data_IF_839408369474
#
_entry.id   IF_839408369474
#
_cell.length_a   1.000
_cell.length_b   1.000
_cell.length_c   1.000
_cell.angle_alpha   90.00
_cell.angle_beta   90.00
_cell.angle_gamma   90.00
#
_symmetry.space_group_name_H-M   'P 1'
#
loop_
_entity.id
_entity.type
_entity.pdbx_description
1 polymer ?
#
# COMPACT_ATOMS: atom_id res chain seq x y z
N UNK A 1 -52.45 -10.06 -4.14
CA UNK A 1 -51.21 -9.14 -3.82
C UNK A 1 -49.89 -9.37 -4.12
N UNK A 2 -49.67 -8.95 -5.36
CA UNK A 2 -48.49 -9.06 -6.41
C UNK A 2 -47.36 -9.04 -6.01
N UNK A 3 -46.44 -9.76 -5.79
CA UNK A 3 -44.76 -9.45 -6.03
C UNK A 3 -44.32 -9.33 -7.25
N UNK A 4 -43.38 -8.71 -7.55
CA UNK A 4 -42.69 -8.54 -8.58
C UNK A 4 -42.03 -6.92 -8.47
N UNK A 5 -40.66 -7.48 -8.72
CA UNK A 5 -39.85 -6.38 -9.71
C UNK A 5 -39.11 -5.16 -8.84
N UNK A 6 -37.79 -5.33 -8.45
CA UNK A 6 -36.95 -4.89 -8.85
C UNK A 6 -36.83 -3.87 -9.58
N UNK A 7 -35.55 -2.35 -8.82
CA UNK A 7 -34.61 -1.69 -9.09
C UNK A 7 -33.42 -1.37 -7.72
N UNK A 8 -32.68 -0.83 -8.84
CA UNK A 8 -31.33 -0.74 -7.96
C UNK A 8 -31.81 0.64 -7.93
N UNK A 9 -31.23 1.72 -6.57
CA UNK A 9 -31.41 2.89 -6.97
C UNK A 9 -29.79 3.53 -6.09
N UNK A 10 -29.02 3.74 -6.69
CA UNK A 10 -27.85 4.16 -7.08
C UNK A 10 -27.99 5.64 -7.03
N UNK A 11 -28.15 6.74 -6.36
CA UNK A 11 -28.22 8.24 -6.63
C UNK A 11 -26.95 8.94 -5.70
N UNK A 12 -26.11 9.33 -6.39
CA UNK A 12 -25.53 11.19 -6.55
C UNK A 12 -23.94 11.14 -7.01
N UNK A 13 -24.72 12.53 -7.77
CA UNK A 13 -23.45 13.71 -8.05
C UNK A 13 -22.74 13.31 -8.83
N UNK A 14 -22.73 13.70 -10.51
CA UNK A 14 -22.13 14.05 -11.28
C UNK A 14 -22.58 15.85 -11.55
N UNK A 15 -22.05 16.62 -11.69
CA UNK A 15 -21.77 17.94 -12.05
C UNK A 15 -21.86 18.46 -13.02
N UNK A 16 -22.72 18.38 -14.69
CA UNK A 16 -22.53 19.75 -15.63
C UNK A 16 -21.61 19.62 -16.63
N UNK A 17 -21.42 20.00 -17.96
CA UNK A 17 -21.16 19.86 -19.52
C UNK A 17 -20.22 21.00 -19.76
N UNK A 18 -19.21 21.12 -20.72
CA UNK A 18 -18.44 21.75 -21.78
C UNK A 18 -18.82 21.67 -23.07
N UNK A 19 -19.66 22.51 -23.15
CA UNK A 19 -19.93 23.80 -24.64
C UNK A 19 -19.33 23.09 -25.60
N UNK A 20 -20.39 22.32 -26.76
CA UNK A 20 -19.79 22.18 -28.16
C UNK A 20 -19.96 23.35 -28.94
N UNK A 21 -18.96 23.82 -30.11
CA UNK A 21 -19.23 24.90 -30.50
C UNK A 21 -19.81 24.81 -32.02
N UNK A 22 -21.06 25.43 -32.19
CA UNK A 22 -21.81 25.35 -33.73
C UNK A 22 -20.82 25.03 -34.81
N UNK A 23 -21.73 24.07 -35.73
CA UNK A 23 -22.10 24.19 -36.88
C UNK A 23 -22.59 25.28 -37.73
N UNK A 24 -22.09 26.05 -38.73
CA UNK A 24 -22.34 26.66 -39.71
C UNK A 24 -21.59 26.47 -41.80
N UNK A 25 -22.93 26.16 -42.26
CA UNK A 25 -22.43 25.07 -43.30
C UNK A 25 -22.21 26.56 -44.38
N UNK A 26 -21.57 26.00 -45.58
CA UNK A 26 -20.82 27.11 -46.90
C UNK A 26 -21.91 26.82 -48.09
N UNK A 27 -21.98 28.13 -48.75
CA UNK A 27 -22.36 27.75 -50.47
C UNK A 27 -21.38 27.15 -51.08
N UNK A 28 -21.33 26.58 -51.99
CA UNK A 28 -21.34 26.12 -53.44
C UNK A 28 -21.31 27.40 -54.57
N UNK A 29 -20.58 27.65 -55.65
CA UNK A 29 -19.89 27.04 -56.77
C UNK A 29 -19.09 28.46 -57.15
N UNK A 30 -17.85 27.95 -58.18
CA UNK A 30 -17.27 27.62 -59.60
C UNK A 30 -17.76 29.32 -60.35
N UNK A 31 -17.08 29.93 -60.62
CA UNK A 31 -16.30 30.69 -62.16
C UNK A 31 -14.93 30.99 -62.12
N UNK A 32 -14.60 30.35 -63.20
CA UNK A 32 -12.92 30.32 -63.79
C UNK A 32 -12.61 31.95 -64.43
N UNK A 33 -11.72 32.37 -64.58
CA UNK A 33 -11.18 33.37 -65.21
C UNK A 33 -9.31 33.76 -66.02
N UNK A 34 -9.39 34.18 -66.40
CA UNK A 34 -7.60 33.29 -67.06
C UNK A 34 -6.81 34.45 -65.84
N UNK A 35 -5.35 33.52 -65.79
CA UNK A 35 -4.08 34.37 -65.53
C UNK A 35 -4.05 35.02 -66.62
N UNK A 36 -3.10 36.63 -65.71
CA UNK A 36 -2.17 37.14 -66.38
C UNK A 36 -0.30 36.77 -66.96
N UNK A 37 -0.34 36.80 -67.99
CA UNK A 37 1.14 36.06 -68.60
C UNK A 37 2.12 37.58 -68.26
N UNK A 38 3.03 36.79 -66.90
CA UNK A 38 4.83 37.93 -66.61
C UNK A 38 4.96 39.48 -67.36
N UNK A 39 5.60 39.61 -66.36
CA UNK A 39 7.44 40.55 -66.94
C UNK A 39 8.12 39.92 -65.94
N UNK A 40 9.72 40.31 -65.96
CA UNK A 40 10.23 39.36 -65.67
C UNK A 40 11.81 40.45 -65.30
N UNK A 41 11.81 40.57 -64.03
CA UNK A 41 13.04 41.40 -63.24
C UNK A 41 12.46 41.17 -61.42
N UNK A 42 13.32 40.42 -60.24
CA UNK A 42 15.16 40.22 -60.87
C UNK A 42 15.45 38.64 -60.04
N UNK A 43 16.37 38.55 -60.77
CA UNK A 43 16.81 37.12 -60.38
C UNK A 43 18.48 37.62 -59.89
N UNK A 44 18.87 38.39 -58.69
CA UNK A 44 19.86 38.62 -57.82
C UNK A 44 20.04 39.03 -56.71
N UNK A 45 19.72 37.42 -55.18
CA UNK A 45 20.33 37.94 -54.55
C UNK A 45 20.67 36.96 -53.83
N UNK A 46 21.71 35.62 -53.68
CA UNK A 46 21.37 34.41 -52.86
C UNK A 46 21.64 35.46 -51.41
N UNK A 47 20.86 34.87 -50.06
CA UNK A 47 20.96 35.43 -49.08
C UNK A 47 20.43 34.05 -47.97
N UNK A 48 21.40 33.35 -47.90
CA UNK A 48 21.15 32.11 -47.22
C UNK A 48 20.63 32.57 -45.79
N UNK A 49 19.24 33.62 -45.63
CA UNK A 49 19.52 33.77 -43.92
C UNK A 49 18.74 32.94 -43.42
N UNK A 50 19.98 31.77 -42.38
CA UNK A 50 19.38 31.10 -41.58
C UNK A 50 19.82 32.04 -40.69
N UNK A 51 18.24 32.55 -40.05
CA UNK A 51 18.09 32.83 -38.38
C UNK A 51 18.54 31.75 -37.60
N UNK A 52 20.01 32.14 -36.59
CA UNK A 52 19.70 31.49 -35.48
C UNK A 52 18.92 31.34 -34.64
N UNK A 53 17.81 30.05 -34.05
CA UNK A 53 16.97 30.31 -33.23
C UNK A 53 17.67 29.80 -32.00
N UNK A 54 17.28 30.69 -30.92
CA UNK A 54 17.85 30.29 -29.54
C UNK A 54 17.15 29.03 -28.71
N UNK A 55 17.87 27.85 -28.60
CA UNK A 55 17.37 27.03 -27.71
C UNK A 55 17.51 27.26 -26.27
N UNK A 56 16.58 27.43 -25.87
CA UNK A 56 17.18 27.50 -24.06
C UNK A 56 17.02 26.65 -23.57
N UNK A 57 17.91 25.76 -22.71
CA UNK A 57 17.82 24.76 -21.82
C UNK A 57 16.89 25.44 -20.44
N UNK A 58 15.67 24.63 -20.30
CA UNK A 58 15.67 25.68 -18.98
C UNK A 58 16.19 24.39 -18.11
N UNK A 59 16.02 24.65 -16.84
CA UNK A 59 16.53 23.79 -15.42
C UNK A 59 15.28 22.86 -15.44
N UNK A 60 15.36 21.78 -15.23
CA UNK A 60 13.97 20.78 -14.82
C UNK A 60 13.70 20.80 -13.14
N UNK A 61 13.21 21.98 -13.15
CA UNK A 61 12.74 21.19 -11.38
C UNK A 61 11.76 20.45 -11.04
N UNK A 62 11.48 19.49 -12.03
CA UNK A 62 10.20 18.28 -11.83
C UNK A 62 10.56 17.75 -10.33
N UNK A 63 9.73 17.17 -9.90
CA UNK A 63 10.33 16.12 -8.34
C UNK A 63 9.72 15.25 -8.71
N UNK A 64 10.61 13.76 -8.20
CA UNK A 64 9.95 12.35 -8.30
C UNK A 64 8.55 12.15 -8.02
N UNK A 65 7.56 11.68 -9.12
CA UNK A 65 6.63 11.07 -8.90
C UNK A 65 6.63 9.66 -8.52
N UNK A 66 5.85 9.41 -7.56
CA UNK A 66 4.89 8.02 -7.08
C UNK A 66 4.27 7.29 -8.28
N UNK A 67 4.60 6.49 -9.25
CA UNK A 67 3.59 5.64 -10.23
C UNK A 67 2.94 4.30 -9.21
N UNK A 68 3.78 4.15 -8.13
CA UNK A 68 2.81 2.91 -7.06
C UNK A 68 3.43 3.23 -5.70
N UNK A 69 2.63 3.03 -5.21
CA UNK A 69 2.80 2.92 -3.58
C UNK A 69 1.37 1.60 -3.20
N UNK A 70 2.60 0.94 -2.30
CA UNK A 70 1.28 -0.15 -1.40
C UNK A 70 0.37 0.61 -1.08
N UNK A 71 -1.22 0.33 -1.08
CA UNK A 71 -2.28 0.62 -0.60
C UNK A 71 -2.33 0.29 1.33
N UNK A 72 -3.31 0.78 1.68
CA UNK A 72 -3.46 0.93 3.38
C UNK A 72 -3.63 -0.82 3.44
N UNK A 73 -3.15 -1.56 4.26
CA UNK A 73 -3.65 -2.49 4.54
C UNK A 73 -4.12 -3.34 6.18
N UNK A 74 -4.33 -4.44 6.34
CA UNK A 74 -4.13 -5.00 7.32
C UNK A 74 -4.04 -6.50 7.30
N UNK A 75 -2.65 -7.04 8.01
CA UNK A 75 -2.32 -8.22 8.09
C UNK A 75 -1.99 -8.72 9.26
N UNK A 76 -1.70 -10.00 9.13
CA UNK A 76 -1.85 -11.21 10.42
C UNK A 76 -0.46 -11.05 10.92
N UNK A 77 -0.10 -10.47 12.39
CA UNK A 77 0.90 -10.65 13.00
C UNK A 77 1.86 -12.15 12.16
N UNK A 78 3.04 -12.21 11.95
CA UNK A 78 3.98 -13.31 11.59
C UNK A 78 4.13 -13.22 9.69
N UNK A 79 2.97 -12.36 9.07
CA UNK A 79 3.20 -11.99 7.72
C UNK A 79 4.15 -11.35 7.57
N UNK A 80 4.94 -11.79 6.62
CA UNK A 80 5.48 -10.59 5.58
C UNK A 80 5.70 -10.06 4.85
N UNK A 81 5.66 -8.71 4.69
CA UNK A 81 5.35 -8.14 3.32
C UNK A 81 6.78 -7.76 2.79
N UNK A 82 6.69 -8.27 1.55
CA UNK A 82 7.88 -8.40 0.84
C UNK A 82 7.00 -8.57 -1.19
N UNK A 83 7.72 -8.69 -1.82
CA UNK A 83 7.34 -9.00 -3.11
C UNK A 83 6.60 -7.64 -4.09
N UNK A 84 6.16 -7.86 -5.33
CA UNK A 84 6.04 -6.75 -6.02
C UNK A 84 4.70 -5.95 -5.73
N UNK A 85 3.60 -6.77 -4.51
CA UNK A 85 2.77 -5.57 -4.40
C UNK A 85 3.16 -4.58 -2.76
N UNK A 86 4.31 -4.99 -2.45
CA UNK A 86 5.13 -4.15 -1.84
C UNK A 86 6.18 -2.95 -2.13
N UNK A 87 6.67 -3.26 -4.02
CA UNK A 87 7.31 -2.49 -4.28
C UNK A 87 6.89 -1.17 -4.69
N UNK A 88 7.80 -0.25 -4.20
CA UNK A 88 7.67 1.39 -4.54
C UNK A 88 7.99 1.71 -5.71
N UNK A 89 7.23 2.75 -6.35
CA UNK A 89 7.89 2.88 -8.04
C UNK A 89 7.98 4.36 -7.98
N UNK A 90 8.81 5.38 -8.47
CA UNK A 90 8.52 6.45 -8.74
C UNK A 90 9.53 6.81 -9.90
N UNK A 91 9.04 7.58 -10.32
CA UNK A 91 9.84 8.20 -12.01
C UNK A 91 10.00 9.83 -12.20
N UNK A 92 11.42 10.39 -12.31
CA UNK A 92 11.31 11.92 -12.63
C UNK A 92 11.29 11.62 -14.33
N UNK A 93 10.04 12.83 -14.78
CA UNK A 93 10.06 12.73 -15.86
C UNK A 93 10.77 13.25 -16.72
N UNK A 94 11.78 14.34 -16.41
CA UNK A 94 13.39 14.57 -16.95
C UNK A 94 14.44 14.13 -15.96
N UNK A 95 15.36 13.63 -16.41
CA UNK A 95 16.53 13.42 -15.44
C UNK A 95 17.22 12.30 -14.85
N UNK A 96 17.38 12.51 -13.67
CA UNK A 96 17.98 10.80 -12.80
C UNK A 96 17.68 9.92 -12.17
N UNK A 97 18.51 9.11 -12.14
CA UNK A 97 17.41 8.09 -11.45
C UNK A 97 17.25 8.53 -9.90
N UNK A 98 16.52 7.95 -9.44
CA UNK A 98 15.38 8.26 -8.40
C UNK A 98 15.86 6.74 -7.01
N UNK A 99 16.23 7.11 -5.77
CA UNK A 99 16.47 6.47 -4.92
C UNK A 99 15.27 6.51 -3.85
N UNK A 100 15.18 5.99 -2.85
CA UNK A 100 14.17 4.96 -2.20
C UNK A 100 14.93 5.56 -0.55
N UNK A 101 13.86 5.73 0.67
CA UNK A 101 14.25 6.10 1.61
C UNK A 101 13.07 5.77 3.02
N UNK A 102 13.21 5.29 3.73
CA UNK A 102 11.81 5.25 4.82
C UNK A 102 12.84 6.86 5.42
N UNK A 103 11.16 7.10 6.22
CA UNK A 103 11.25 8.53 7.17
C UNK A 103 11.54 8.44 8.32
N UNK A 104 11.44 9.68 9.42
CA UNK A 104 11.59 9.10 10.76
C UNK A 104 11.99 7.85 11.71
N UNK A 105 10.91 7.38 12.28
CA UNK A 105 11.09 6.15 13.00
C UNK A 105 10.43 4.99 12.24
N UNK A 106 11.06 4.15 11.58
CA UNK A 106 10.73 3.37 10.61
C UNK A 106 10.57 1.85 11.57
N UNK A 107 8.72 0.98 11.80
CA UNK A 107 9.01 -0.07 12.72
C UNK A 107 9.80 -0.98 12.78
N UNK A 108 10.30 -1.58 14.19
CA UNK A 108 11.60 -2.67 14.01
C UNK A 108 11.15 -3.78 12.86
N UNK A 109 12.51 -3.93 12.31
CA UNK A 109 12.77 -5.09 11.21
C UNK A 109 11.88 -4.35 9.55
N UNK A 110 11.40 -3.48 9.57
CA UNK A 110 11.23 -2.85 8.34
C UNK A 110 12.39 -1.99 7.39
N UNK A 111 12.02 -2.54 6.48
CA UNK A 111 13.18 -1.82 5.64
C UNK A 111 13.10 -1.39 4.04
N UNK A 112 13.57 -0.69 3.44
CA UNK A 112 13.48 -0.33 1.95
C UNK A 112 15.00 -0.62 1.15
N UNK A 113 14.85 -1.19 -0.03
CA UNK A 113 16.21 -1.20 -0.93
C UNK A 113 16.03 0.13 -1.45
N UNK A 114 16.96 0.58 -1.76
CA UNK A 114 17.21 2.32 -2.28
C UNK A 114 17.50 2.35 -3.69
N UNK A 115 17.72 1.22 -4.02
CA UNK A 115 17.40 1.15 -5.62
C UNK A 115 16.31 1.22 -6.43
N UNK A 116 15.54 0.06 -5.82
CA UNK A 116 14.83 -0.93 -6.06
C UNK A 116 13.17 -0.53 -5.87
N UNK A 117 13.36 0.48 -4.31
CA UNK A 117 11.91 0.61 -3.19
C UNK A 117 11.25 -0.49 -3.22
N UNK A 118 12.13 -1.78 -3.47
CA UNK A 118 11.56 -2.97 -2.32
C UNK A 118 11.19 -2.93 -1.12
N UNK A 119 10.10 -2.89 -0.69
CA UNK A 119 10.16 -2.33 1.25
C UNK A 119 9.83 -4.21 1.01
N UNK A 120 10.41 -3.81 2.57
CA UNK A 120 10.50 -5.78 3.57
C UNK A 120 10.26 -5.25 4.67
N UNK A 121 8.98 -5.91 5.05
CA UNK A 121 8.81 -5.91 6.75
C UNK A 121 8.08 -7.22 7.06
N UNK A 122 8.63 -7.85 8.37
CA UNK A 122 7.97 -8.66 9.06
C UNK A 122 7.52 -8.47 10.21
N UNK A 123 6.35 -7.90 10.80
CA UNK A 123 6.20 -7.96 12.40
C UNK A 123 6.57 -8.92 12.91
N UNK A 124 7.35 -8.11 14.38
CA UNK A 124 7.25 -8.50 15.63
C UNK A 124 6.43 -8.84 16.47
N UNK A 125 6.11 -9.94 17.18
CA UNK A 125 5.22 -9.78 18.42
C UNK A 125 5.04 -8.52 19.43
N UNK A 126 6.12 -7.60 19.69
CA UNK A 126 5.56 -6.52 20.28
C UNK A 126 4.84 -4.97 19.44
N UNK A 127 4.73 -5.66 17.90
CA UNK A 127 4.50 -4.45 17.30
C UNK A 127 2.48 -5.07 16.74
N UNK A 128 2.10 -6.01 17.83
CA UNK A 128 0.50 -7.09 17.42
C UNK A 128 -0.14 -5.86 18.00
N UNK A 129 -1.59 -5.92 17.42
CA UNK A 129 -3.16 -5.31 17.54
C UNK A 129 -2.19 -3.56 17.27
N UNK A 130 -1.65 -2.96 16.72
CA UNK A 130 -1.42 -1.63 16.52
C UNK A 130 -1.28 -1.18 14.95
N UNK A 131 -1.04 -0.05 14.88
CA UNK A 131 -0.89 0.82 13.41
C UNK A 131 -0.08 1.55 13.24
N UNK A 132 0.45 1.24 12.13
CA UNK A 132 2.22 2.11 11.51
C UNK A 132 1.80 2.61 10.18
N UNK A 133 2.69 3.93 10.07
CA UNK A 133 2.24 4.81 9.47
C UNK A 133 3.36 4.78 8.81
N UNK A 134 3.61 4.22 7.36
CA UNK A 134 5.18 4.01 6.61
C UNK A 134 5.14 5.35 5.85
N UNK A 135 6.61 5.91 6.21
CA UNK A 135 6.95 7.11 5.18
C UNK A 135 7.48 6.56 4.82
N UNK A 136 7.81 6.92 3.72
CA UNK A 136 8.79 6.86 1.89
C UNK A 136 9.00 8.00 1.69
N UNK A 137 10.67 8.29 1.34
CA UNK A 137 10.53 8.93 0.33
C UNK A 137 11.19 9.05 -0.74
N UNK A 138 11.16 9.48 -2.04
CA UNK A 138 11.60 9.47 -3.26
C UNK A 138 12.21 10.75 -3.58
N UNK A 139 13.77 10.27 -3.88
CA UNK A 139 14.60 11.25 -4.08
C UNK A 139 15.72 10.96 -5.08
N UNK A 140 15.71 12.43 -5.78
CA UNK A 140 16.84 12.73 -7.54
C UNK A 140 17.44 13.60 -7.18
N UNK A 141 18.64 13.63 -7.79
CA UNK A 141 19.47 14.46 -8.75
C UNK A 141 20.27 14.85 -7.40
N UNK A 142 20.72 13.87 -6.66
CA UNK A 142 21.61 13.72 -5.82
C UNK A 142 20.66 14.11 -4.58
N UNK A 143 19.72 14.10 -3.97
CA UNK A 143 18.91 14.32 -3.47
C UNK A 143 18.04 15.65 -2.89
N UNK A 144 18.43 16.35 -4.30
CA UNK A 144 18.23 17.91 -4.28
C UNK A 144 16.45 17.94 -4.53
N UNK A 145 16.24 16.44 -5.24
CA UNK A 145 14.74 16.98 -5.46
C UNK A 145 13.76 15.39 -4.53
N UNK A 146 12.79 16.37 -3.33
CA UNK A 146 12.32 14.82 -2.93
C UNK A 146 10.98 15.00 -2.93
N UNK A 147 10.04 13.96 -2.73
CA UNK A 147 8.97 13.59 -2.70
C UNK A 147 8.59 12.65 -1.60
N UNK A 148 7.63 13.02 -1.06
CA UNK A 148 6.97 12.13 0.30
C UNK A 148 6.20 11.44 0.12
N UNK A 149 5.66 10.29 0.18
CA UNK A 149 4.90 9.80 0.16
C UNK A 149 4.41 8.74 1.97
N UNK A 150 2.94 8.37 2.11
CA UNK A 150 2.78 6.83 2.98
C UNK A 150 1.81 6.31 2.54
N UNK A 151 1.68 4.95 3.47
CA UNK A 151 0.36 4.23 3.89
C UNK A 151 0.43 3.83 5.45
N UNK A 152 -0.64 2.82 5.88
CA UNK A 152 -0.40 2.58 7.02
C UNK A 152 -0.66 1.07 6.79
N UNK A 153 -0.50 0.30 7.95
CA UNK A 153 -0.48 -0.92 8.15
C UNK A 153 -1.00 -1.49 9.47
N UNK A 154 -2.11 -2.39 9.57
CA UNK A 154 -2.32 -2.52 11.20
C UNK A 154 -2.06 -3.88 10.98
N UNK A 155 -1.39 -4.02 12.63
CA UNK A 155 -0.88 -5.59 12.52
C UNK A 155 -1.97 -6.13 13.57
N UNK A 156 -2.67 -7.19 12.88
CA UNK A 156 -3.77 -7.93 14.01
C UNK A 156 -2.84 -9.03 14.21
N UNK A 157 -3.49 -9.48 15.39
CA UNK A 157 -3.27 -11.15 16.01
C UNK A 157 -4.20 -11.69 15.42
N UNK A 158 -3.94 -12.68 14.47
CA UNK A 158 -5.50 -13.67 14.32
C UNK A 158 -5.70 -14.32 15.61
N UNK A 159 -6.82 -14.82 15.76
CA UNK A 159 -7.14 -15.73 16.83
C UNK A 159 -7.68 -16.92 16.32
N UNK A 160 -7.60 -18.13 16.56
CA UNK A 160 -8.58 -19.70 16.49
C UNK A 160 -9.05 -20.27 17.56
N UNK A 161 -10.10 -21.05 18.00
CA UNK A 161 -10.15 -21.60 18.87
C UNK A 161 -9.75 -22.81 19.23
N UNK A 162 -9.25 -23.38 20.77
CA UNK A 162 -8.48 -24.42 21.27
C UNK A 162 -9.63 -24.81 22.48
N UNK A 163 -9.62 -25.88 22.41
CA UNK A 163 -9.86 -26.48 23.00
C UNK A 163 -8.27 -28.05 24.34
N UNK A 164 -8.76 -27.29 25.53
CA UNK A 164 -7.70 -28.70 26.59
C UNK A 164 -8.30 -29.16 27.27
N UNK A 165 -7.74 -30.82 27.12
CA UNK A 165 -8.20 -31.57 27.80
C UNK A 165 -7.11 -32.57 28.85
N UNK A 166 -7.81 -32.26 30.15
CA UNK A 166 -6.74 -33.35 31.20
C UNK A 166 -6.80 -34.45 31.07
N UNK A 167 -5.60 -35.64 30.40
CA UNK A 167 -5.73 -36.73 30.90
C UNK A 167 -4.51 -37.13 31.51
N UNK A 168 -3.98 -36.52 32.08
CA UNK A 168 -2.74 -37.36 33.18
C UNK A 168 -3.65 -38.00 34.47
N UNK A 169 -3.49 -38.94 34.51
CA UNK A 169 -3.54 -39.88 35.55
C UNK A 169 -3.06 -40.15 36.69
N UNK A 170 -2.41 -38.67 36.99
CA UNK A 170 -1.25 -38.84 37.99
C UNK A 170 -2.23 -38.13 39.36
N UNK A 171 -2.37 -38.60 40.75
CA UNK A 171 -2.35 -38.48 42.11
C UNK A 171 -2.44 -37.26 42.26
N UNK A 172 -1.22 -36.32 42.25
CA UNK A 172 -0.28 -35.27 42.00
C UNK A 172 -0.83 -34.57 41.51
N UNK A 173 -1.42 -34.56 40.15
CA UNK A 173 -1.69 -33.62 39.04
C UNK A 173 -3.63 -34.12 38.99
N UNK A 174 -4.06 -34.03 40.24
CA UNK A 174 -6.03 -33.96 40.14
C UNK A 174 -6.50 -32.63 39.30
N UNK A 175 -5.68 -31.43 39.93
CA UNK A 175 -6.26 -30.26 38.90
C UNK A 175 -4.87 -29.67 38.08
N UNK A 176 -5.07 -28.86 37.29
CA UNK A 176 -4.05 -28.59 36.23
C UNK A 176 -4.16 -26.67 35.87
N UNK A 177 -2.78 -26.07 36.23
CA UNK A 177 -2.99 -24.70 35.84
C UNK A 177 -2.54 -24.87 34.62
N UNK A 178 -2.88 -24.18 33.31
CA UNK A 178 -2.54 -23.98 32.03
C UNK A 178 -2.14 -21.89 32.03
N UNK A 179 -1.02 -22.11 31.40
CA UNK A 179 -0.10 -20.89 31.26
C UNK A 179 0.27 -20.38 29.59
N UNK A 180 -0.21 -19.60 29.11
CA UNK A 180 0.22 -19.31 27.91
C UNK A 180 1.41 -17.71 27.72
N UNK A 181 2.37 -18.47 27.19
CA UNK A 181 4.06 -17.44 27.11
C UNK A 181 3.64 -16.40 28.42
N UNK A 182 4.11 -17.12 29.61
CA UNK A 182 3.90 -16.63 30.98
C UNK A 182 3.20 -15.87 31.26
N UNK A 183 1.61 -15.59 31.02
CA UNK A 183 0.16 -15.33 31.28
C UNK A 183 -0.67 -16.24 31.44
N UNK A 184 -1.45 -16.06 32.41
CA UNK A 184 -2.56 -17.04 32.64
C UNK A 184 -4.01 -16.71 31.13
N UNK A 185 -4.13 -17.16 30.45
CA UNK A 185 -4.43 -16.63 29.08
C UNK A 185 -6.15 -16.21 29.52
N UNK A 186 -7.14 -17.06 30.01
CA UNK A 186 -8.28 -17.10 30.80
C UNK A 186 -8.66 -17.78 31.95
N UNK A 187 -10.00 -17.53 32.72
CA UNK A 187 -10.12 -18.20 34.07
C UNK A 187 -9.86 -19.51 34.14
N UNK A 188 -11.06 -19.96 32.61
CA UNK A 188 -10.82 -21.01 32.51
C UNK A 188 -9.76 -22.50 32.44
N UNK A 189 -8.66 -21.58 32.63
CA UNK A 189 -7.36 -22.26 32.67
C UNK A 189 -6.95 -22.70 34.06
N UNK A 190 -7.44 -22.24 34.92
CA UNK A 190 -6.75 -22.32 36.29
C UNK A 190 -7.71 -23.68 36.83
N UNK A 191 -6.69 -24.56 37.61
CA UNK A 191 -7.52 -25.69 38.56
C UNK A 191 -8.30 -26.60 36.99
N UNK A 192 -7.49 -26.79 36.22
CA UNK A 192 -8.20 -27.93 35.02
C UNK A 192 -8.05 -29.29 35.46
N UNK A 193 -9.31 -30.00 36.06
CA UNK A 193 -9.75 -31.32 36.44
C UNK A 193 -9.19 -32.34 35.80
N UNK A 194 -9.00 -33.40 36.34
CA UNK A 194 -8.40 -34.38 35.59
C UNK A 194 -10.11 -35.26 34.87
N UNK A 195 -9.52 -35.78 33.60
CA UNK A 195 -10.94 -36.24 32.30
C UNK A 195 -11.91 -34.82 32.56
N UNK A 196 -11.46 -33.28 32.54
CA UNK A 196 -12.37 -32.76 32.44
C UNK A 196 -11.47 -31.41 30.68
N UNK A 197 -12.37 -31.08 30.01
CA UNK A 197 -11.89 -30.22 29.22
C UNK A 197 -12.67 -28.61 29.36
N UNK A 198 -11.45 -27.52 28.91
CA UNK A 198 -11.82 -26.55 28.76
C UNK A 198 -13.53 -25.81 28.03
N UNK A 199 -13.79 -24.87 27.71
CA UNK A 199 -15.00 -24.54 26.43
C UNK A 199 -14.01 -24.03 25.11
N UNK A 200 -14.41 -24.43 24.18
CA UNK A 200 -13.40 -23.54 23.16
C UNK A 200 -13.12 -22.15 23.62
N UNK A 201 -11.83 -22.06 23.56
CA UNK A 201 -11.49 -20.68 24.34
C UNK A 201 -10.50 -19.85 22.65
N UNK A 202 -10.67 -18.79 22.85
CA UNK A 202 -9.58 -17.84 21.48
C UNK A 202 -8.14 -17.72 22.22
N UNK A 203 -7.26 -18.57 21.13
CA UNK A 203 -5.93 -18.57 21.38
C UNK A 203 -5.60 -17.91 20.10
N UNK A 204 -4.20 -17.14 20.31
CA UNK A 204 -3.80 -16.33 18.93
C UNK A 204 -3.52 -17.60 17.57
N UNK A 205 -3.68 -17.07 16.86
CA UNK A 205 -3.22 -18.16 15.66
C UNK A 205 -1.80 -17.80 14.62
N UNK A 206 -1.35 -18.55 13.94
CA UNK A 206 0.12 -18.28 13.34
C UNK A 206 1.24 -17.28 14.26
N UNK A 207 1.41 -17.80 15.24
CA UNK A 207 2.58 -17.31 16.11
C UNK A 207 2.70 -18.72 17.17
N UNK A 208 3.75 -18.85 17.41
CA UNK A 208 4.30 -20.12 18.22
C UNK A 208 3.71 -19.66 19.52
N UNK A 209 2.48 -20.98 20.10
CA UNK A 209 2.23 -20.64 21.90
C UNK A 209 2.75 -21.60 22.61
N UNK A 210 3.58 -21.04 23.49
CA UNK A 210 4.16 -21.57 24.27
C UNK A 210 2.90 -21.50 25.47
N UNK A 211 3.12 -23.00 25.93
CA UNK A 211 2.22 -23.91 26.90
C UNK A 211 2.57 -24.11 28.04
N UNK A 212 3.00 -23.71 29.23
CA UNK A 212 3.03 -23.95 30.67
C UNK A 212 2.44 -25.16 31.30
N UNK A 213 2.64 -25.39 32.40
CA UNK A 213 1.99 -26.88 32.54
C UNK A 213 2.26 -26.59 34.50
N UNK A 214 1.25 -26.41 35.56
CA UNK A 214 1.91 -26.40 36.71
C UNK A 214 0.55 -26.97 37.71
N UNK A 215 1.36 -27.95 38.92
CA UNK A 215 -0.01 -27.96 39.67
C UNK A 215 -0.89 -27.13 39.74
N UNK A 216 -2.13 -27.70 40.04
CA UNK A 216 -3.48 -26.76 40.57
C UNK A 216 -2.69 -25.94 41.98
N UNK A 217 -3.25 -24.55 42.00
CA UNK A 217 -2.96 -23.53 42.91
C UNK A 217 -1.19 -22.93 42.65
N UNK A 218 -1.03 -23.04 41.52
CA UNK A 218 0.42 -22.25 40.64
C UNK A 218 0.46 -21.10 41.01
N UNK A 219 1.61 -20.25 41.08
CA UNK A 219 1.44 -18.27 40.30
C UNK A 219 2.20 -18.39 39.48
N UNK A 220 1.98 -19.19 38.37
CA UNK A 220 3.64 -19.07 37.32
C UNK A 220 3.69 -20.94 37.05
N UNK A 221 4.40 -20.54 35.50
CA UNK A 221 4.50 -21.55 34.65
C UNK A 221 5.46 -22.69 35.27
N UNK A 222 6.62 -22.44 36.39
CA UNK A 222 7.63 -23.23 36.71
C UNK A 222 9.01 -22.76 35.92
#
# INVERSE_FOLDING_TARGET
MQRGHHEADASTAALEPILAARTAAAPESDVAGPAPRRSPQEARRAGDGERPFQIEARQDTTLPQFTSVPGDSTISLGQTLNGDDYKINAKKPFGNDVSYALLGSPPDGASIDSITGQFTWAPGFDQRNSTYTIRVRASAGSGQYVNDTTFTVIVQTKKTQAQFIHNAADPNAETLDLYFNDEIYAEDLNDLSFRSATPFIEVPANIGLEVGFAPGNSSGPG
#
